data_IF_003362443307
#
_entry.id   IF_003362443307
#
_cell.length_a   1.000
_cell.length_b   1.000
_cell.length_c   1.000
_cell.angle_alpha   90.00
_cell.angle_beta   90.00
_cell.angle_gamma   90.00
#
_symmetry.space_group_name_H-M   'P 1'
#
loop_
_entity.id
_entity.type
_entity.pdbx_description
1 polymer ?
#
# COMPACT_ATOMS: atom_id res chain seq x y z
N UNK A 1 5.21 -15.01 -16.61
CA UNK A 1 4.47 -14.16 -16.44
C UNK A 1 4.21 -13.24 -17.42
N UNK A 2 2.91 -12.54 -18.04
CA UNK A 2 2.68 -11.96 -18.82
C UNK A 2 3.42 -10.39 -18.42
N UNK A 3 4.21 -10.01 -19.66
CA UNK A 3 4.73 -8.46 -19.37
C UNK A 3 4.21 -7.43 -18.62
N UNK A 4 4.57 -6.98 -17.71
CA UNK A 4 3.96 -6.14 -16.72
C UNK A 4 3.64 -4.70 -17.64
N UNK A 5 2.91 -4.28 -17.52
CA UNK A 5 1.99 -2.79 -17.89
C UNK A 5 2.26 -2.06 -17.05
N UNK A 6 3.26 -0.87 -17.91
CA UNK A 6 4.01 -0.13 -16.86
C UNK A 6 3.33 1.64 -17.23
N UNK A 7 2.14 1.37 -18.05
CA UNK A 7 1.48 2.58 -18.44
C UNK A 7 2.66 3.55 -19.62
N UNK A 8 3.85 2.90 -19.68
CA UNK A 8 4.72 3.71 -20.65
C UNK A 8 5.40 3.89 -19.76
N UNK A 9 5.68 4.31 -19.03
CA UNK A 9 6.29 4.99 -17.60
C UNK A 9 7.92 4.34 -17.57
N UNK A 10 7.82 3.17 -17.85
CA UNK A 10 9.23 2.13 -17.82
C UNK A 10 9.10 1.75 -16.56
N UNK A 11 9.38 0.43 -15.99
CA UNK A 11 9.47 -0.28 -15.44
C UNK A 11 10.76 0.19 -14.09
N UNK A 12 11.84 -0.43 -14.11
CA UNK A 12 13.43 -0.12 -13.95
C UNK A 12 13.01 0.41 -11.71
N UNK A 13 12.83 1.49 -11.52
CA UNK A 13 13.24 1.88 -10.27
C UNK A 13 11.29 2.15 -9.35
N UNK A 14 10.45 2.00 -10.64
CA UNK A 14 9.09 2.45 -10.48
C UNK A 14 8.30 1.47 -9.62
N UNK A 15 7.33 1.63 -8.73
CA UNK A 15 6.85 0.60 -8.34
C UNK A 15 5.92 -0.10 -9.43
N UNK A 16 5.55 -1.42 -9.36
CA UNK A 16 4.46 -2.17 -10.20
C UNK A 16 3.23 -1.50 -10.16
N UNK A 17 2.84 -1.06 -11.34
CA UNK A 17 1.15 -0.28 -11.52
C UNK A 17 0.57 -2.09 -12.11
N UNK A 18 -0.78 -1.44 -12.38
CA UNK A 18 -2.06 -2.27 -13.20
C UNK A 18 -1.72 -3.85 -12.31
N UNK A 19 -1.69 -4.03 -11.54
CA UNK A 19 -1.70 -5.32 -10.33
C UNK A 19 -2.74 -5.43 -9.50
N UNK A 20 -3.55 -6.55 -9.61
CA UNK A 20 -4.78 -6.69 -9.03
C UNK A 20 -4.57 -7.27 -7.97
N UNK A 21 -5.77 -7.37 -6.39
CA UNK A 21 -5.05 -7.91 -5.41
C UNK A 21 -4.34 -9.40 -5.32
N UNK A 22 -5.35 -10.09 -6.53
CA UNK A 22 -5.05 -11.88 -6.57
C UNK A 22 -3.37 -11.77 -7.50
N UNK A 23 -3.05 -10.58 -8.27
CA UNK A 23 -2.14 -10.61 -9.15
C UNK A 23 -0.62 -10.54 -7.65
N UNK A 24 -1.33 -10.14 -6.86
CA UNK A 24 -0.20 -9.68 -6.03
C UNK A 24 -0.14 -10.37 -4.79
N UNK A 25 -1.70 -11.03 -4.48
CA UNK A 25 -1.20 -12.28 -3.26
C UNK A 25 -0.47 -13.79 -4.19
N UNK A 26 -0.73 -13.69 -5.85
CA UNK A 26 0.10 -14.75 -6.57
C UNK A 26 1.71 -14.42 -6.45
N UNK A 27 1.74 -13.38 -6.45
CA UNK A 27 2.76 -12.91 -6.57
C UNK A 27 3.75 -13.03 -5.24
N UNK A 28 3.46 -13.08 -4.12
CA UNK A 28 3.81 -13.33 -2.85
C UNK A 28 4.32 -14.78 -2.58
N UNK A 29 3.19 -15.49 -3.09
CA UNK A 29 2.69 -17.16 -2.82
C UNK A 29 4.03 -17.45 -3.89
N UNK A 30 4.21 -16.88 -5.10
CA UNK A 30 5.49 -17.48 -6.13
C UNK A 30 6.97 -16.98 -5.27
N UNK A 31 6.90 -16.05 -4.97
CA UNK A 31 8.51 -15.50 -4.21
C UNK A 31 8.65 -16.45 -2.95
N UNK A 32 7.61 -16.97 -1.89
CA UNK A 32 7.98 -17.39 -1.27
C UNK A 32 8.15 -19.28 -1.85
N UNK A 33 7.68 -19.63 -2.33
CA UNK A 33 8.18 -20.45 -3.15
C UNK A 33 9.61 -20.98 -3.79
N UNK A 34 9.96 -19.67 -4.65
CA UNK A 34 10.58 -19.43 -5.08
C UNK A 34 12.63 -19.05 -4.18
N UNK A 35 11.83 -18.80 -2.90
CA UNK A 35 12.85 -18.63 -1.80
C UNK A 35 13.14 -19.94 -1.16
N UNK A 36 12.27 -21.17 -1.57
CA UNK A 36 12.38 -22.18 -0.73
C UNK A 36 11.75 -21.92 0.84
N UNK A 37 11.01 -21.14 1.19
CA UNK A 37 10.62 -21.01 2.11
C UNK A 37 9.00 -21.33 2.53
N UNK A 38 9.14 -22.37 3.84
CA UNK A 38 7.67 -22.59 4.41
C UNK A 38 6.54 -21.70 4.37
N UNK A 39 5.15 -21.89 5.62
CA UNK A 39 4.46 -21.69 5.61
C UNK A 39 4.86 -20.25 6.55
N UNK A 40 5.61 -20.40 7.68
CA UNK A 40 5.50 -19.68 8.59
C UNK A 40 6.92 -18.50 8.56
N UNK A 41 7.25 -18.86 7.85
CA UNK A 41 8.09 -17.57 6.98
C UNK A 41 7.66 -16.86 5.45
N UNK A 42 6.52 -17.20 5.07
CA UNK A 42 6.12 -16.87 3.58
C UNK A 42 6.11 -15.41 3.43
N UNK A 43 6.10 -14.83 2.43
CA UNK A 43 5.73 -13.74 2.11
C UNK A 43 4.33 -13.47 1.79
N UNK A 44 3.53 -12.37 2.25
CA UNK A 44 2.33 -12.30 2.06
C UNK A 44 1.92 -10.50 2.25
N UNK A 45 0.48 -10.22 1.14
CA UNK A 45 0.38 -8.81 1.66
C UNK A 45 0.44 -8.78 3.28
N UNK A 46 0.26 -7.18 3.52
CA UNK A 46 0.76 -6.98 4.96
C UNK A 46 -1.00 -6.85 5.42
N UNK A 47 -1.08 -7.15 6.55
CA UNK A 47 -2.77 -6.38 7.00
C UNK A 47 -2.56 -5.35 7.27
N UNK A 48 -4.11 -5.13 6.77
CA UNK A 48 -4.48 -3.38 7.23
C UNK A 48 -3.53 -2.91 8.55
N UNK A 49 -3.77 -3.29 9.94
CA UNK A 49 -3.36 -2.96 10.71
C UNK A 49 -1.70 -2.58 10.86
N UNK A 50 -0.95 -3.76 10.25
CA UNK A 50 0.51 -4.03 10.31
C UNK A 50 0.73 -2.77 9.40
N UNK A 51 0.20 -3.10 7.81
CA UNK A 51 0.55 -1.37 7.13
C UNK A 51 0.40 -0.45 7.79
N UNK A 52 -0.61 -0.01 8.46
CA UNK A 52 -0.82 1.51 9.14
C UNK A 52 0.11 1.91 10.78
N UNK A 53 0.12 0.99 11.51
CA UNK A 53 1.42 0.48 12.33
C UNK A 53 3.10 0.92 11.59
N UNK A 54 2.88 0.44 10.38
CA UNK A 54 4.52 0.48 10.01
C UNK A 54 4.70 2.14 8.83
N UNK A 55 3.54 2.52 8.46
CA UNK A 55 3.15 3.75 8.09
C UNK A 55 3.39 4.77 9.03
N UNK A 56 3.24 4.93 9.85
CA UNK A 56 3.17 5.76 10.71
C UNK A 56 4.15 6.09 11.82
N UNK A 57 5.05 4.86 11.61
CA UNK A 57 6.64 5.13 11.94
C UNK A 57 6.33 5.42 13.46
N UNK A 58 5.34 4.93 14.63
CA UNK A 58 5.50 5.19 15.58
C UNK A 58 4.71 6.49 15.86
N UNK A 59 3.94 6.96 15.25
CA UNK A 59 3.72 8.81 15.48
C UNK A 59 1.93 8.62 15.61
N UNK A 60 1.31 9.49 16.10
CA UNK A 60 -0.18 9.90 16.31
C UNK A 60 -0.40 10.56 15.56
N UNK A 61 0.44 11.17 14.76
CA UNK A 61 0.06 12.02 13.92
C UNK A 61 -0.86 12.21 12.47
N UNK A 62 -0.98 12.93 11.40
CA UNK A 62 -1.56 12.33 10.16
C UNK A 62 -0.80 11.95 9.01
N UNK A 63 0.59 12.25 9.23
CA UNK A 63 2.03 11.71 8.30
C UNK A 63 2.51 11.44 9.58
N UNK A 64 3.39 10.53 8.90
CA UNK A 64 4.83 9.81 9.71
C UNK A 64 5.49 11.27 10.08
N UNK A 65 5.40 12.12 9.34
CA UNK A 65 6.38 13.45 9.60
C UNK A 65 5.39 14.57 10.52
N UNK A 66 4.04 14.42 10.58
CA UNK A 66 3.95 15.87 11.10
C UNK A 66 2.20 15.82 11.01
N UNK A 67 1.45 16.32 11.26
CA UNK A 67 -0.01 17.05 10.71
C UNK A 67 0.29 17.73 9.45
N UNK A 68 1.15 18.28 9.52
CA UNK A 68 0.99 19.32 8.40
C UNK A 68 1.32 18.87 7.02
N UNK A 69 1.16 19.51 5.55
CA UNK A 69 1.46 18.74 4.39
C UNK A 69 3.10 19.67 4.17
N UNK A 70 3.63 18.80 4.09
CA UNK A 70 4.69 19.37 3.99
C UNK A 70 5.67 19.01 2.59
N UNK A 71 6.02 20.10 1.54
CA UNK A 71 6.63 20.49 0.66
C UNK A 71 7.96 18.71 0.22
N UNK A 72 7.31 18.45 -0.64
CA UNK A 72 8.58 17.39 -1.16
C UNK A 72 8.71 16.15 0.54
N UNK A 73 7.54 15.42 0.69
CA UNK A 73 7.31 14.51 1.76
C UNK A 73 6.96 13.62 0.88
N UNK A 74 5.73 13.35 -0.09
CA UNK A 74 5.41 12.39 -0.70
C UNK A 74 5.02 12.82 -2.39
N UNK A 75 4.54 12.13 -3.06
CA UNK A 75 4.30 12.17 -4.57
C UNK A 75 2.59 11.98 -4.39
N UNK A 76 2.11 12.91 -4.26
CA UNK A 76 0.24 13.15 -4.62
C UNK A 76 0.18 14.79 -5.09
N UNK A 77 -1.38 15.09 -5.48
CA UNK A 77 -1.78 15.93 -6.21
C UNK A 77 -1.20 16.87 -4.96
N UNK A 78 -1.28 18.24 -5.36
CA UNK A 78 -0.76 19.28 -4.05
C UNK A 78 0.26 19.04 -3.10
N UNK A 79 0.74 17.53 -2.73
CA UNK A 79 1.38 17.71 -2.13
C UNK A 79 3.30 18.78 -2.35
N UNK A 80 3.11 19.63 -3.69
CA UNK A 80 4.64 20.55 -3.54
C UNK A 80 5.76 19.85 -3.50
N UNK A 81 5.74 18.76 -4.37
CA UNK A 81 6.87 17.83 -5.30
C UNK A 81 7.20 18.22 -6.60
N UNK A 82 8.44 17.85 -6.76
CA UNK A 82 8.47 17.97 -8.39
C UNK A 82 7.69 16.65 -9.31
N UNK A 83 7.26 16.00 -8.95
CA UNK A 83 6.34 14.80 -9.23
C UNK A 83 5.09 15.24 -9.32
N UNK A 84 4.48 16.53 -8.86
CA UNK A 84 2.69 16.69 -8.58
C UNK A 84 2.41 17.42 -10.07
N UNK A 85 3.12 17.87 -11.14
CA UNK A 85 2.87 18.18 -12.20
C UNK A 85 3.12 17.22 -13.44
N UNK A 86 3.37 16.00 -13.05
CA UNK A 86 4.33 14.89 -14.05
C UNK A 86 3.21 14.06 -14.22
N UNK A 87 1.83 13.89 -13.18
CA UNK A 87 0.76 12.74 -13.07
C UNK A 87 0.65 11.43 -13.49
N UNK A 88 2.46 11.11 -12.59
CA UNK A 88 2.42 9.48 -13.01
C UNK A 88 3.18 9.19 -11.47
N UNK A 89 3.84 7.85 -11.46
CA UNK A 89 4.58 7.08 -10.08
C UNK A 89 6.22 8.19 -9.94
N UNK A 90 6.30 8.64 -8.86
CA UNK A 90 7.97 8.81 -8.65
C UNK A 90 8.65 7.24 -8.67
N UNK A 91 10.01 7.17 -8.91
CA UNK A 91 10.66 6.25 -8.68
C UNK A 91 10.23 5.77 -6.76
N UNK A 92 11.00 4.56 -7.06
CA UNK A 92 10.89 4.07 -5.40
C UNK A 92 12.03 5.05 -4.44
N UNK A 93 11.20 5.01 -2.98
CA UNK A 93 12.36 5.65 -2.55
C UNK A 93 13.06 7.05 -2.25
N UNK A 94 12.39 8.24 -3.55
CA UNK A 94 12.77 8.99 -4.17
C UNK A 94 12.78 10.05 -2.76
N UNK A 95 11.60 9.76 -1.91
CA UNK A 95 11.10 10.60 -1.06
C UNK A 95 11.98 10.36 0.27
N UNK A 96 11.71 10.66 1.62
CA UNK A 96 12.53 10.48 2.51
C UNK A 96 11.29 9.24 3.28
N UNK A 97 12.59 8.20 4.17
CA UNK A 97 11.86 7.27 4.73
C UNK A 97 11.36 7.84 6.03
N UNK A 98 10.26 7.36 6.34
CA UNK A 98 10.10 6.88 7.52
C UNK A 98 10.61 6.57 9.28
N UNK A 99 10.47 6.88 10.37
CA UNK A 99 11.32 6.09 11.71
C UNK A 99 11.50 4.57 11.74
N UNK A 100 10.39 4.11 10.99
CA UNK A 100 11.06 2.91 10.64
C UNK A 100 11.75 1.91 9.25
N UNK A 101 12.40 2.90 9.15
CA UNK A 101 13.22 2.76 7.43
C UNK A 101 11.95 2.74 5.98
N UNK A 102 10.89 2.37 6.01
CA UNK A 102 10.03 2.57 5.01
C UNK A 102 9.89 3.51 4.45
N UNK A 103 9.76 3.56 3.17
CA UNK A 103 9.46 4.79 1.92
C UNK A 103 8.24 4.61 1.40
N UNK A 104 7.80 5.81 0.71
CA UNK A 104 6.61 6.09 -0.03
C UNK A 104 5.09 5.09 0.79
N UNK A 105 5.12 5.23 2.23
CA UNK A 105 4.03 5.19 3.02
C UNK A 105 2.78 5.95 2.75
N UNK A 106 3.42 7.28 1.81
CA UNK A 106 2.37 8.70 1.94
C UNK A 106 2.41 8.81 0.24
N UNK A 107 0.96 8.43 -0.34
CA UNK A 107 1.13 8.95 -2.03
C UNK A 107 1.94 7.42 -2.31
N UNK A 108 2.26 7.75 -3.71
CA UNK A 108 2.75 7.14 -4.79
C UNK A 108 1.96 6.45 -5.74
N UNK A 109 1.57 5.57 -4.97
CA UNK A 109 0.90 3.97 -5.50
C UNK A 109 -0.28 3.75 -4.43
N UNK A 110 -1.50 3.50 -4.58
CA UNK A 110 -1.91 2.83 -3.25
C UNK A 110 -1.89 1.05 -2.89
N UNK A 111 -1.54 0.50 -1.78
CA UNK A 111 -1.12 -0.38 -1.56
C UNK A 111 -2.13 -1.40 -1.07
N UNK A 112 -2.52 -2.51 -1.75
CA UNK A 112 -3.23 -3.80 -1.50
C UNK A 112 -2.92 -4.26 -0.05
N UNK A 113 -3.63 -4.26 0.47
CA UNK A 113 -3.15 -5.27 2.08
C UNK A 113 -4.69 -6.37 2.12
N UNK A 114 -4.09 -7.41 3.03
CA UNK A 114 -4.84 -8.61 3.10
C UNK A 114 -6.66 -9.02 3.26
N UNK A 115 -6.89 -7.44 4.07
CA UNK A 115 -7.91 -7.19 4.58
C UNK A 115 -9.38 -7.04 3.31
N UNK A 116 -10.37 -7.42 4.23
CA UNK A 116 -11.31 -7.56 3.59
C UNK A 116 -12.57 -5.80 4.27
N UNK A 117 -12.68 -5.38 3.14
CA UNK A 117 -13.90 -3.98 3.63
C UNK A 117 -14.59 -4.16 4.94
N UNK A 118 -14.24 -3.27 5.91
CA UNK A 118 -15.51 -3.28 7.03
C UNK A 118 -15.51 -1.59 7.14
N UNK A 119 -17.09 -1.33 7.39
CA UNK A 119 -17.25 -0.01 7.12
C UNK A 119 -16.48 1.12 8.71
N UNK A 120 -16.65 0.24 9.52
CA UNK A 120 -15.49 0.57 10.59
C UNK A 120 -15.01 -0.31 11.22
N UNK A 121 -14.11 0.27 12.53
CA UNK A 121 -12.89 -1.39 12.99
C UNK A 121 -13.68 -1.60 14.43
N UNK A 122 -15.28 -1.68 14.73
CA UNK A 122 -15.66 -2.49 15.36
C UNK A 122 -15.66 -4.29 15.46
N UNK A 123 -15.33 -5.07 16.43
CA UNK A 123 -15.17 -6.20 15.67
C UNK A 123 -14.00 -6.55 15.38
N UNK A 124 -13.49 -5.41 15.07
CA UNK A 124 -11.90 -5.94 14.40
C UNK A 124 -10.72 -6.48 15.13
N UNK A 125 -9.91 -7.92 14.69
CA UNK A 125 -9.09 -7.81 15.52
C UNK A 125 -8.27 -7.99 16.20
N UNK A 126 -7.61 -7.84 17.73
CA UNK A 126 -6.49 -6.97 18.07
C UNK A 126 -5.23 -7.75 18.27
N UNK A 127 -5.02 -8.32 17.65
CA UNK A 127 -3.83 -9.55 17.60
C UNK A 127 -3.14 -9.30 16.46
N UNK A 128 -3.60 -8.16 15.71
CA UNK A 128 -2.57 -7.82 14.22
C UNK A 128 -3.04 -8.54 13.29
N UNK A 129 -3.98 -9.90 13.16
CA UNK A 129 -4.10 -10.62 12.11
C UNK A 129 -5.15 -10.00 11.12
N UNK A 130 -5.45 -10.52 10.13
CA UNK A 130 -6.06 -9.83 8.58
C UNK A 130 -7.65 -10.09 9.28
N UNK A 131 -8.31 -9.22 8.69
CA UNK A 131 -9.87 -8.77 9.04
C UNK A 131 -10.63 -9.64 7.81
N UNK A 132 -10.95 -11.24 8.10
CA UNK A 132 -11.55 -11.24 6.85
C UNK A 132 -13.32 -11.52 7.23
N UNK A 133 -13.85 -12.26 6.32
CA UNK A 133 -15.22 -12.51 5.78
C UNK A 133 -15.91 -12.71 7.31
N UNK A 134 -15.50 -13.25 8.10
CA UNK A 134 -16.11 -14.00 9.20
C UNK A 134 -16.81 -13.11 10.07
N UNK A 135 -16.86 -12.07 10.38
CA UNK A 135 -17.11 -10.85 10.81
C UNK A 135 -17.98 -9.75 10.33
N UNK A 136 -18.78 -10.17 9.29
CA UNK A 136 -19.95 -9.58 8.33
C UNK A 136 -18.92 -8.55 7.16
N UNK A 137 -17.53 -8.81 7.58
CA UNK A 137 -16.66 -8.62 6.00
C UNK A 137 -17.11 -8.41 5.34
N UNK A 138 -16.64 -7.78 3.64
CA UNK A 138 -17.39 -8.07 2.29
C UNK A 138 -16.19 -7.91 1.29
N UNK A 139 -15.36 -9.54 1.57
CA UNK A 139 -14.71 -9.73 0.62
C UNK A 139 -14.65 -9.94 -0.64
N UNK A 140 -15.56 -9.23 -1.41
CA UNK A 140 -15.85 -8.55 -2.33
C UNK A 140 -15.27 -7.53 -2.69
N UNK A 141 -14.53 -6.62 -1.51
CA UNK A 141 -14.15 -5.61 -1.59
C UNK A 141 -12.85 -5.78 -0.73
N UNK A 142 -11.59 -4.87 -0.91
CA UNK A 142 -10.36 -5.56 -0.78
C UNK A 142 -10.16 -4.00 -0.26
N UNK A 143 -9.44 -4.21 1.33
CA UNK A 143 -8.53 -2.55 2.14
C UNK A 143 -7.28 -2.38 0.61
N UNK A 144 -6.90 -1.04 0.31
CA UNK A 144 -5.87 -0.26 0.24
C UNK A 144 -5.39 0.59 0.68
N UNK A 145 -4.38 0.93 0.91
CA UNK A 145 -3.71 2.43 1.99
C UNK A 145 -3.02 3.18 0.93
N UNK A 146 -2.33 4.16 1.87
CA UNK A 146 -1.45 5.21 1.27
C UNK A 146 -2.02 6.22 0.50
N UNK A 147 -2.92 6.18 -0.16
CA UNK A 147 -3.13 7.03 -1.52
C UNK A 147 -2.35 7.18 -2.54
N UNK A 148 -2.25 7.81 -3.56
CA UNK A 148 -1.25 7.76 -4.81
C UNK A 148 -1.08 8.97 -5.16
N UNK A 149 -0.64 9.00 -6.40
CA UNK A 149 0.22 10.41 -6.95
C UNK A 149 -0.87 11.37 -7.40
N UNK A 150 -1.89 10.48 -7.85
CA UNK A 150 -3.19 11.63 -8.38
C UNK A 150 -4.10 12.09 -6.77
N UNK A 151 -4.15 11.69 -5.71
CA UNK A 151 -4.97 12.12 -4.46
C UNK A 151 -4.18 13.33 -4.26
N UNK A 152 -4.94 13.88 -3.43
CA UNK A 152 -5.41 15.08 -2.64
C UNK A 152 -4.73 14.87 -0.95
N UNK A 153 -3.44 15.53 -0.66
CA UNK A 153 -3.39 15.55 0.55
C UNK A 153 -3.38 14.51 2.09
N UNK A 154 -5.07 14.91 1.79
CA UNK A 154 -6.09 14.25 3.02
C UNK A 154 -6.13 12.55 2.59
N UNK A 155 -5.90 12.61 1.62
CA UNK A 155 -6.20 11.16 1.31
C UNK A 155 -4.89 9.90 1.72
N UNK A 156 -3.70 10.70 1.38
CA UNK A 156 -2.26 10.56 1.78
C UNK A 156 -2.24 10.13 3.18
N UNK A 157 -2.68 10.53 4.48
CA UNK A 157 -2.77 10.42 5.69
C UNK A 157 -2.72 8.87 6.10
N UNK A 158 -1.93 8.45 7.02
CA UNK A 158 -1.57 7.17 7.46
C UNK A 158 -2.83 6.27 7.90
N UNK A 159 -3.81 6.95 8.66
CA UNK A 159 -5.16 6.64 8.45
C UNK A 159 -6.10 6.80 7.91
N UNK A 160 -6.10 6.72 6.18
CA UNK A 160 -6.81 6.72 5.25
C UNK A 160 -6.83 5.47 4.97
N UNK A 161 -7.94 4.85 4.51
CA UNK A 161 -8.68 3.53 4.46
C UNK A 161 -9.28 4.18 3.13
N UNK A 162 -9.29 2.85 1.94
CA UNK A 162 -10.13 2.94 1.14
C UNK A 162 -10.49 1.63 0.41
N UNK A 163 -11.13 1.26 -0.89
CA UNK A 163 -11.32 0.21 -0.75
C UNK A 163 -11.72 -0.15 -2.15
N UNK A 164 -11.97 -1.26 -2.96
CA UNK A 164 -11.95 -1.49 -4.38
C UNK A 164 -12.38 -3.06 -4.30
N UNK A 165 -12.86 -3.23 -5.83
CA UNK A 165 -12.84 -4.78 -5.97
C UNK A 165 -12.14 -5.87 -6.31
N UNK A 166 -11.36 -6.81 -6.22
CA UNK A 166 -9.66 -7.58 -6.23
C UNK A 166 -9.33 -7.80 -7.22
N UNK A 167 -10.18 -7.37 -8.51
CA UNK A 167 -10.16 -7.47 -9.79
C UNK A 167 -9.55 -6.72 -10.35
N UNK A 168 -9.52 -5.48 -9.91
CA UNK A 168 -8.91 -3.96 -10.10
C UNK A 168 -7.80 -3.89 -10.85
N UNK A 169 -7.29 -3.17 -11.70
CA UNK A 169 -6.00 -3.30 -11.71
C UNK A 169 -6.03 -1.21 -12.78
N UNK A 170 -4.92 -0.77 -11.66
CA UNK A 170 -4.91 0.64 -11.85
C UNK A 170 -3.01 1.53 -12.28
N UNK A 171 -3.18 2.26 -12.90
CA UNK A 171 -1.74 2.69 -12.68
C UNK A 171 -1.23 3.81 -11.52
N UNK A 172 -2.06 3.81 -10.96
CA UNK A 172 -2.23 4.21 -9.93
C UNK A 172 -1.80 3.25 -8.02
N UNK A 173 -2.43 1.81 -8.52
CA UNK A 173 -2.39 0.64 -7.41
C UNK A 173 -1.26 -0.45 -7.79
N UNK A 174 -0.70 -0.43 -6.17
CA UNK A 174 0.53 -1.60 -6.19
C UNK A 174 0.32 -2.05 -5.25
N UNK A 175 1.28 -2.69 -4.28
CA UNK A 175 1.78 -3.91 -3.60
C UNK A 175 2.81 -3.63 -2.50
N UNK A 176 3.17 -3.68 -1.62
CA UNK A 176 4.31 -4.39 -0.97
C UNK A 176 4.04 -5.56 -0.11
N UNK A 177 5.09 -6.04 0.26
CA UNK A 177 5.24 -7.24 1.38
C UNK A 177 5.45 -7.22 2.61
N UNK A 178 4.94 -8.35 2.88
CA UNK A 178 5.30 -8.59 4.50
C UNK A 178 5.82 -9.61 5.18
N UNK A 179 7.11 -10.57 5.42
CA UNK A 179 7.14 -11.76 5.42
C UNK A 179 7.08 -12.24 7.07
N UNK A 180 6.34 -13.18 7.11
CA UNK A 180 6.57 -14.29 8.80
C UNK A 180 7.74 -14.30 9.03
N UNK A 181 8.30 -14.10 10.07
CA UNK A 181 9.95 -14.07 10.32
C UNK A 181 9.94 -15.35 11.77
#
# INVERSE_FOLDING_TARGET
>A
MPEQDDAGWGAGQRPAINVSWDDATCFAAWLTKKRGLDEKHRYRLPTESEWEYAARGGKSVRYWWGDEVEKNKANCADCGSEWDSQQRTAPVGFFQKNPLGLYDTAGNVWEWVEDCWHENYEGAPNDGSAWREADDGNCARRVFRGGSWYNLPRFVRSAFRYWTTPDIRSNHISFRLAQDI
#
